data_IF_790170659429
#
_entry.id   IF_790170659429
#
_cell.length_a   1.000
_cell.length_b   1.000
_cell.length_c   1.000
_cell.angle_alpha   90.00
_cell.angle_beta   90.00
_cell.angle_gamma   90.00
#
_symmetry.space_group_name_H-M   'P 1'
#
loop_
_entity.id
_entity.type
_entity.pdbx_description
1 polymer ?
#
# COMPACT_ATOMS: atom_id res chain seq x y z
N UNK A 1 -19.39 -42.24 -6.02
CA UNK A 1 -18.90 -40.49 -4.95
C UNK A 1 -18.17 -40.34 -4.57
N UNK A 2 -16.79 -39.85 -4.64
CA UNK A 2 -15.53 -39.80 -4.68
C UNK A 2 -15.40 -38.03 -4.31
N UNK A 3 -15.55 -37.86 -2.88
CA UNK A 3 -14.73 -36.70 -2.34
C UNK A 3 -13.72 -36.89 -2.49
N UNK A 4 -12.87 -35.28 -3.36
CA UNK A 4 -11.93 -34.98 -3.65
C UNK A 4 -11.85 -33.76 -2.71
N UNK A 5 -10.91 -33.64 -1.37
CA UNK A 5 -10.73 -33.04 -0.63
C UNK A 5 -9.28 -32.32 -1.16
N UNK A 6 -8.84 -31.61 -1.94
CA UNK A 6 -7.79 -30.83 -1.62
C UNK A 6 -7.77 -29.26 -0.95
N UNK A 7 -7.13 -29.62 0.13
CA UNK A 7 -6.08 -29.24 0.72
C UNK A 7 -4.80 -28.77 0.47
N UNK A 8 -4.54 -27.67 0.11
CA UNK A 8 -3.15 -27.27 -0.21
C UNK A 8 -2.84 -25.36 -0.27
N UNK A 9 -2.19 -24.88 0.31
CA UNK A 9 -1.15 -24.69 1.13
C UNK A 9 -1.15 -23.01 1.53
N UNK A 10 -0.90 -23.01 2.33
CA UNK A 10 -0.62 -21.94 3.40
C UNK A 10 1.05 -21.84 2.27
N UNK A 11 0.72 -20.42 1.66
CA UNK A 11 2.02 -19.37 1.21
C UNK A 11 2.74 -18.70 2.08
N UNK A 12 3.32 -18.89 3.21
CA UNK A 12 4.09 -17.56 3.69
C UNK A 12 4.86 -17.13 2.88
N UNK A 13 4.39 -16.61 2.01
CA UNK A 13 5.52 -15.06 1.48
C UNK A 13 6.37 -14.31 2.07
N UNK A 14 7.58 -14.94 2.87
CA UNK A 14 8.43 -14.40 3.50
C UNK A 14 9.46 -13.82 2.19
N UNK A 15 8.89 -12.89 1.70
CA UNK A 15 10.14 -12.80 0.71
C UNK A 15 9.96 -10.78 0.82
N UNK A 16 10.84 -10.22 1.87
CA UNK A 16 11.49 -8.98 1.02
C UNK A 16 12.49 -9.26 1.96
N UNK A 17 13.92 -9.93 1.35
CA UNK A 17 15.39 -9.73 1.51
C UNK A 17 15.56 -8.35 1.46
N UNK A 18 16.13 -6.99 2.07
CA UNK A 18 17.30 -6.19 2.01
C UNK A 18 16.88 -5.37 0.92
N UNK A 19 16.35 -4.04 1.54
CA UNK A 19 16.76 -2.47 1.50
C UNK A 19 16.99 -1.61 2.45
N UNK A 20 18.13 -1.46 2.78
CA UNK A 20 18.11 -0.52 3.95
C UNK A 20 16.83 0.90 3.32
N UNK A 21 15.97 0.35 3.86
CA UNK A 21 14.44 1.78 3.96
C UNK A 21 14.62 2.88 4.97
N UNK A 22 15.34 3.70 4.34
CA UNK A 22 15.81 5.38 5.12
C UNK A 22 14.27 6.03 5.35
N UNK A 23 12.98 4.82 5.07
CA UNK A 23 11.53 5.67 5.58
C UNK A 23 10.82 4.17 6.54
N UNK A 24 10.44 5.07 7.83
CA UNK A 24 9.89 4.35 8.46
C UNK A 24 8.29 3.69 8.25
N UNK A 25 8.02 3.68 6.95
CA UNK A 25 6.91 3.56 6.66
C UNK A 25 6.98 2.49 5.29
N UNK A 26 8.54 2.42 4.82
CA UNK A 26 8.53 1.36 3.64
C UNK A 26 8.08 -0.11 4.31
N UNK A 27 7.41 -0.76 3.20
CA UNK A 27 6.72 -1.72 3.26
C UNK A 27 6.10 -2.96 2.03
N UNK A 28 6.33 -3.81 2.02
CA UNK A 28 5.79 -4.45 0.58
C UNK A 28 5.58 -5.91 1.03
N UNK A 29 4.26 -6.11 1.52
CA UNK A 29 3.72 -7.35 2.33
C UNK A 29 2.53 -7.78 2.41
N UNK A 30 1.48 -8.16 2.77
CA UNK A 30 0.12 -8.84 3.01
C UNK A 30 -0.56 -8.01 4.19
N UNK A 31 -1.45 -7.31 4.31
CA UNK A 31 -2.15 -6.74 5.08
C UNK A 31 -3.82 -7.27 5.29
N UNK A 32 -4.28 -8.39 5.87
CA UNK A 32 -5.05 -8.97 5.77
C UNK A 32 -5.31 -10.20 4.34
N UNK A 33 -6.19 -9.85 3.70
CA UNK A 33 -6.20 -10.59 2.11
C UNK A 33 -5.90 -9.47 0.84
N UNK A 34 -5.27 -8.19 1.16
CA UNK A 34 -4.86 -7.49 0.12
C UNK A 34 -2.80 -7.36 0.70
N UNK A 35 -2.42 -7.68 -0.93
CA UNK A 35 -1.12 -7.39 -1.24
C UNK A 35 -1.01 -5.52 -0.98
N UNK A 36 0.14 -5.10 -0.27
CA UNK A 36 0.43 -3.89 0.31
C UNK A 36 1.86 -3.49 -0.22
N UNK A 37 1.78 -2.20 -1.08
CA UNK A 37 3.53 -2.03 -1.09
C UNK A 37 3.12 -0.49 -0.51
N UNK A 38 3.95 -0.17 0.13
CA UNK A 38 4.55 1.60 0.76
C UNK A 38 5.93 1.07 0.37
N UNK A 39 5.95 2.93 -0.61
CA UNK A 39 7.66 3.38 -0.88
C UNK A 39 7.60 4.57 -0.88
N UNK A 40 8.86 5.36 -0.03
CA UNK A 40 8.88 6.54 0.04
C UNK A 40 10.08 6.66 -0.77
N UNK A 41 10.19 7.57 -1.89
CA UNK A 41 11.10 8.01 -2.76
C UNK A 41 11.23 9.45 -2.33
N UNK A 42 12.74 9.20 -1.41
CA UNK A 42 13.09 10.75 -1.09
C UNK A 42 14.15 11.26 -2.35
N UNK A 43 13.56 12.29 -3.09
CA UNK A 43 14.51 12.95 -4.39
C UNK A 43 15.77 13.62 -3.66
N UNK A 44 17.17 13.44 -3.92
CA UNK A 44 18.63 14.00 -3.47
C UNK A 44 18.69 15.66 -3.89
N UNK A 45 17.39 16.05 -4.40
CA UNK A 45 17.14 17.77 -4.77
C UNK A 45 15.56 18.00 -5.14
N UNK A 46 14.97 17.12 -4.03
CA UNK A 46 13.82 17.90 -4.24
C UNK A 46 12.30 17.40 -3.35
N UNK A 47 11.14 17.77 -3.69
CA UNK A 47 10.33 16.85 -2.94
C UNK A 47 10.20 15.24 -2.81
N UNK A 48 10.25 14.68 -1.95
CA UNK A 48 9.89 13.15 -2.03
C UNK A 48 8.25 13.00 -2.35
N UNK A 49 8.28 11.62 -2.30
CA UNK A 49 6.81 10.60 -3.53
C UNK A 49 6.88 9.92 -1.76
N UNK A 50 5.69 9.51 -1.82
CA UNK A 50 5.11 8.44 -1.16
C UNK A 50 4.03 7.67 -1.61
N UNK A 51 4.20 6.41 -2.17
CA UNK A 51 3.25 5.74 -2.88
C UNK A 51 2.70 4.64 -2.14
N UNK A 52 1.88 4.28 -1.84
CA UNK A 52 0.68 3.58 -1.61
C UNK A 52 -0.26 2.66 -2.57
N UNK A 53 -0.02 0.82 -2.67
CA UNK A 53 -0.10 0.39 -4.09
C UNK A 53 -0.79 -0.61 -2.96
N UNK A 54 -2.39 -0.60 -3.34
CA UNK A 54 -3.35 -1.98 -2.76
C UNK A 54 -3.82 -3.05 -4.03
N UNK A 55 -3.35 -4.11 -3.93
CA UNK A 55 -3.89 -4.88 -5.15
C UNK A 55 -4.81 -5.64 -4.15
N UNK A 56 -6.19 -5.45 -4.51
CA UNK A 56 -7.42 -6.39 -3.78
C UNK A 56 -7.78 -7.23 -4.22
N UNK A 57 -8.46 -8.62 -3.82
CA UNK A 57 -8.45 -9.84 -3.76
C UNK A 57 -9.22 -9.96 -5.01
N UNK A 58 -9.67 -8.95 -5.47
CA UNK A 58 -10.51 -8.91 -6.74
C UNK A 58 -9.73 -8.87 -8.13
N UNK A 59 -8.69 -8.49 -7.71
CA UNK A 59 -7.66 -8.43 -8.83
C UNK A 59 -7.68 -6.12 -8.86
N UNK A 60 -8.37 -5.70 -8.63
CA UNK A 60 -8.10 -4.31 -8.62
C UNK A 60 -6.84 -3.94 -8.00
N UNK A 61 -6.38 -2.92 -8.46
CA UNK A 61 -5.20 -2.05 -8.12
C UNK A 61 -5.78 -0.65 -7.59
N UNK A 62 -5.34 -0.49 -6.33
CA UNK A 62 -5.32 0.77 -6.30
C UNK A 62 -4.13 1.83 -5.47
N UNK A 63 -3.67 2.85 -6.36
CA UNK A 63 -2.21 3.32 -6.01
C UNK A 63 -2.71 5.32 -5.81
N UNK A 64 -2.12 5.02 -4.83
CA UNK A 64 -2.07 6.37 -3.73
C UNK A 64 -1.00 7.28 -4.21
N UNK A 65 -0.71 8.23 -4.58
CA UNK A 65 0.27 8.95 -4.20
C UNK A 65 0.43 10.40 -3.70
N UNK A 66 1.38 10.62 -2.52
CA UNK A 66 1.67 11.88 -2.40
C UNK A 66 2.51 12.79 -3.00
N UNK A 67 2.93 13.22 -4.22
CA UNK A 67 4.20 13.75 -4.91
C UNK A 67 4.71 15.15 -4.77
N UNK A 68 3.86 15.87 -3.78
CA UNK A 68 4.48 17.13 -3.26
C UNK A 68 4.60 17.20 -1.97
N UNK A 69 5.62 17.62 -1.66
CA UNK A 69 6.15 18.27 -0.37
C UNK A 69 6.41 16.76 1.06
N UNK A 70 5.79 15.98 0.42
CA UNK A 70 5.91 14.57 1.05
C UNK A 70 5.38 14.57 2.88
N UNK A 71 4.14 14.98 2.32
CA UNK A 71 3.27 15.38 3.57
C UNK A 71 2.58 14.10 4.11
N UNK A 72 2.67 13.44 3.58
CA UNK A 72 1.37 11.75 3.57
C UNK A 72 -0.02 12.42 3.16
N UNK A 73 -0.30 13.51 2.35
CA UNK A 73 -1.44 14.05 1.61
C UNK A 73 -1.57 13.43 0.65
N UNK A 74 -2.61 12.81 -0.20
CA UNK A 74 -2.57 11.85 -1.34
C UNK A 74 -3.42 13.48 -1.93
N UNK A 75 -2.35 13.74 -3.43
CA UNK A 75 -2.96 14.67 -4.47
C UNK A 75 -3.67 13.70 -5.78
N UNK A 76 -3.55 12.66 -5.74
CA UNK A 76 -4.07 11.45 -6.45
C UNK A 76 -4.00 10.17 -6.45
N UNK A 77 -5.25 9.49 -6.91
CA UNK A 77 -5.71 8.11 -7.03
C UNK A 77 -5.29 7.79 -8.32
N UNK A 78 -5.16 6.57 -8.65
CA UNK A 78 -5.23 5.70 -9.81
C UNK A 78 -5.92 4.40 -9.25
N UNK A 79 -7.25 3.97 -9.78
CA UNK A 79 -7.62 2.55 -9.98
C UNK A 79 -7.13 2.05 -11.33
N UNK A 80 -6.72 1.18 -11.48
CA UNK A 80 -6.75 -0.31 -12.42
C UNK A 80 -7.71 -1.21 -12.07
N UNK A 81 -8.60 -1.65 -12.95
CA UNK A 81 -9.45 -3.00 -12.76
C UNK A 81 -9.95 -3.56 -14.05
N UNK A 82 -9.52 -4.91 -14.85
CA UNK A 82 -9.88 -5.59 -16.02
C UNK A 82 -10.01 -4.58 -17.11
N UNK A 83 -8.43 -4.39 -16.86
CA UNK A 83 -7.60 -3.27 -18.11
C UNK A 83 -7.95 -1.73 -18.18
N UNK A 84 -9.24 -1.40 -17.59
CA UNK A 84 -9.65 -0.21 -17.21
C UNK A 84 -8.37 0.67 -16.38
N UNK A 85 -8.16 1.90 -16.76
CA UNK A 85 -7.50 3.03 -15.62
C UNK A 85 -7.83 4.48 -15.89
N UNK A 86 -8.00 4.31 -14.10
CA UNK A 86 -9.17 6.06 -14.42
C UNK A 86 -8.20 6.34 -12.90
N UNK A 87 -8.09 8.05 -13.00
CA UNK A 87 -7.45 8.65 -12.16
C UNK A 87 -8.22 9.65 -11.86
N UNK A 88 -8.33 9.83 -10.21
CA UNK A 88 -8.88 11.08 -9.62
C UNK A 88 -7.99 11.52 -8.91
N UNK A 89 -8.32 12.94 -9.11
CA UNK A 89 -7.23 14.58 -8.61
C UNK A 89 -8.55 14.92 -8.17
N UNK A 90 -8.04 16.10 -7.21
CA UNK A 90 -8.74 17.26 -6.82
C UNK A 90 -9.39 18.45 -7.64
N UNK A 91 -9.22 18.07 -8.90
CA UNK A 91 -9.80 19.24 -9.58
C UNK A 91 -11.33 18.96 -10.38
N UNK A 92 -12.13 17.95 -9.57
CA UNK A 92 -13.29 18.11 -9.83
C UNK A 92 -14.16 17.41 -8.52
N UNK A 93 -15.26 17.43 -8.54
CA UNK A 93 -16.26 17.00 -7.17
C UNK A 93 -16.20 15.55 -7.32
N UNK A 94 -16.15 14.98 -7.84
CA UNK A 94 -16.25 13.15 -7.80
C UNK A 94 -14.70 12.96 -7.64
N UNK A 95 -13.83 13.54 -7.82
CA UNK A 95 -12.11 13.21 -7.70
C UNK A 95 -11.92 13.87 -5.85
N UNK A 96 -12.33 14.84 -5.47
CA UNK A 96 -12.30 14.85 -4.03
C UNK A 96 -12.93 13.88 -3.34
N UNK A 97 -14.10 13.35 -3.77
CA UNK A 97 -14.97 12.48 -2.94
C UNK A 97 -14.15 11.27 -2.90
N UNK A 98 -13.94 10.58 -3.51
CA UNK A 98 -12.38 9.91 -4.03
C UNK A 98 -11.18 9.96 -3.42
N UNK A 99 -10.72 11.06 -3.18
CA UNK A 99 -9.44 11.01 -2.37
C UNK A 99 -9.59 11.28 -1.35
N UNK A 100 -11.01 11.67 -0.87
CA UNK A 100 -11.25 11.52 0.93
C UNK A 100 -11.48 10.12 1.58
N UNK A 101 -11.94 9.23 0.37
CA UNK A 101 -11.68 8.08 0.42
C UNK A 101 -10.72 7.02 0.59
N UNK A 102 -9.85 7.52 -0.22
CA UNK A 102 -8.13 7.40 -0.36
C UNK A 102 -7.66 7.94 0.82
N UNK A 103 -7.56 8.77 1.29
CA UNK A 103 -6.77 9.45 2.60
C UNK A 103 -7.31 8.32 3.83
N UNK A 104 -8.44 8.21 3.90
CA UNK A 104 -8.90 7.28 4.90
C UNK A 104 -8.26 5.68 4.77
N UNK A 105 -7.87 5.51 3.88
CA UNK A 105 -6.84 3.89 3.29
C UNK A 105 -6.18 4.11 3.66
N UNK A 106 -5.40 4.99 2.86
CA UNK A 106 -3.61 5.31 3.00
C UNK A 106 -3.30 5.59 4.75
N UNK A 107 -4.35 6.30 5.55
CA UNK A 107 -3.82 6.84 7.02
C UNK A 107 -3.88 5.23 7.74
N UNK A 108 -4.81 4.68 7.81
CA UNK A 108 -5.08 3.11 8.05
C UNK A 108 -4.01 2.44 7.15
N UNK A 109 -3.71 1.54 6.35
CA UNK A 109 -2.81 1.02 5.97
C UNK A 109 -1.20 1.56 6.51
N UNK A 110 -0.77 2.84 6.29
CA UNK A 110 0.30 3.34 7.29
C UNK A 110 0.21 3.00 8.79
N UNK A 111 -0.77 3.31 9.42
CA UNK A 111 -1.07 2.95 10.81
C UNK A 111 -0.70 1.12 10.93
N UNK A 112 -1.43 0.59 10.51
CA UNK A 112 -0.72 -0.92 10.08
C UNK A 112 0.37 -1.15 10.28
N UNK A 113 1.09 -0.39 8.49
CA UNK A 113 2.59 -0.99 8.57
C UNK A 113 3.43 -0.60 9.93
N UNK A 114 3.04 0.79 10.73
CA UNK A 114 3.89 1.41 11.75
C UNK A 114 3.32 -0.14 12.91
N UNK A 115 2.55 -0.71 13.50
CA UNK A 115 2.18 -1.91 14.41
C UNK A 115 3.07 -2.91 13.71
N UNK A 116 3.14 -2.91 12.39
CA UNK A 116 3.90 -4.65 12.17
C UNK A 116 5.49 -4.09 12.36
N UNK A 117 6.00 -2.66 12.02
CA UNK A 117 7.39 -2.51 11.85
C UNK A 117 7.35 -2.28 13.49
N UNK A 118 7.01 -2.16 13.98
CA UNK A 118 7.06 -1.68 15.62
C UNK A 118 7.06 -3.12 16.55
N UNK A 119 6.10 -3.96 15.73
CA UNK A 119 6.58 -5.54 16.34
C UNK A 119 7.84 -6.26 15.62
N UNK A 120 8.26 -6.08 14.91
CA UNK A 120 9.27 -6.82 14.25
C UNK A 120 10.35 -5.93 14.99
N UNK A 121 10.20 -4.59 14.78
CA UNK A 121 11.73 -4.41 15.63
C UNK A 121 11.85 -4.63 17.73
N UNK A 122 10.30 -5.14 18.24
CA UNK A 122 10.49 -5.69 19.29
C UNK A 122 10.86 -6.94 19.38
N UNK A 123 10.22 -7.90 18.18
CA UNK A 123 11.00 -8.84 18.45
C UNK A 123 12.22 -9.48 18.14
N UNK A 124 12.59 -7.97 17.27
CA UNK A 124 14.16 -8.46 17.02
C UNK A 124 15.40 -8.51 18.24
N UNK A 125 14.69 -7.66 19.27
CA UNK A 125 15.27 -7.76 20.74
C UNK A 125 15.38 -8.39 22.04
N UNK A 126 14.22 -9.45 21.62
CA UNK A 126 14.47 -10.33 22.27
C UNK A 126 15.10 -11.72 22.34
#
# INVERSE_FOLDING_TARGET
MKKTLISLISLIALSSCGSTDYSLYNYNGKIGAEDISFTNIIHQIGAGQNILKIRKSDGKLVISSDEWWNDLKIEQTTVIQGGKITTYTEKDEIGKIILGEAQRQYDFYLQKIKEIKVSEGINSLR
#
